data_IF_073833623503
#
_entry.id   IF_073833623503
#
_cell.length_a   1.000
_cell.length_b   1.000
_cell.length_c   1.000
_cell.angle_alpha   90.00
_cell.angle_beta   90.00
_cell.angle_gamma   90.00
#
_symmetry.space_group_name_H-M   'P 1'
#
loop_
_entity.id
_entity.type
_entity.pdbx_description
1 polymer ?
#
# COMPACT_ATOMS: atom_id res chain seq x y z
N UNK A 1 3.35 -21.26 -6.65
CA UNK A 1 3.40 -20.05 -5.42
C UNK A 1 2.97 -19.24 -5.84
N UNK A 2 2.47 -18.67 -4.32
CA UNK A 2 0.80 -18.05 -4.25
C UNK A 2 1.29 -16.73 -2.89
N UNK A 3 0.64 -15.67 -3.03
CA UNK A 3 0.54 -15.01 -2.39
C UNK A 3 -0.07 -15.36 -1.18
N UNK A 4 0.90 -15.93 0.33
CA UNK A 4 -0.04 -16.05 1.68
C UNK A 4 -1.02 -15.93 2.09
N UNK A 5 -1.94 -16.65 2.76
CA UNK A 5 -3.43 -16.29 3.02
C UNK A 5 -2.90 -16.91 4.42
N UNK A 6 -3.36 -16.12 5.29
CA UNK A 6 -3.01 -15.96 7.16
C UNK A 6 -4.56 -15.92 7.67
N UNK A 7 -5.14 -16.54 8.23
CA UNK A 7 -6.44 -16.37 8.85
C UNK A 7 -5.32 -15.60 10.52
N UNK A 8 -5.80 -14.49 10.50
CA UNK A 8 -5.43 -13.69 11.65
C UNK A 8 -6.02 -14.06 13.06
N UNK A 9 -7.25 -14.65 12.99
CA UNK A 9 -7.67 -15.34 14.58
C UNK A 9 -7.12 -16.32 15.19
N UNK A 10 -5.88 -17.18 14.55
CA UNK A 10 -5.75 -18.34 15.09
C UNK A 10 -4.19 -17.73 15.86
N UNK A 11 -3.98 -16.22 16.08
CA UNK A 11 -3.12 -15.65 16.56
C UNK A 11 -3.61 -15.97 18.52
N UNK A 12 -4.81 -15.90 18.53
CA UNK A 12 -5.73 -16.19 19.63
C UNK A 12 -5.69 -17.56 20.39
N UNK A 13 -5.00 -18.42 19.57
CA UNK A 13 -5.35 -19.76 19.98
C UNK A 13 -3.87 -20.52 19.99
N UNK A 14 -4.32 -21.96 19.85
CA UNK A 14 -2.96 -23.12 20.37
C UNK A 14 -2.56 -22.96 18.98
N UNK A 15 -2.71 -22.74 17.73
CA UNK A 15 -1.74 -22.48 16.66
C UNK A 15 -1.25 -20.98 16.48
N UNK A 16 -1.04 -20.18 17.47
CA UNK A 16 -0.12 -19.11 17.69
C UNK A 16 1.05 -19.23 16.83
N UNK A 17 2.34 -19.97 17.12
CA UNK A 17 3.03 -20.22 16.74
C UNK A 17 3.08 -20.31 15.41
N UNK A 18 2.35 -21.26 14.87
CA UNK A 18 2.96 -21.69 13.65
C UNK A 18 2.36 -20.35 12.53
N UNK A 19 1.06 -19.90 13.05
CA UNK A 19 0.58 -18.45 12.39
C UNK A 19 1.32 -17.36 12.63
N UNK A 20 2.47 -16.92 13.50
CA UNK A 20 3.21 -16.28 13.40
C UNK A 20 4.36 -16.54 12.93
N UNK A 21 4.83 -17.89 12.52
CA UNK A 21 6.03 -17.93 11.94
C UNK A 21 5.69 -17.75 10.31
N UNK A 22 4.33 -18.51 9.50
CA UNK A 22 3.67 -17.83 8.35
C UNK A 22 3.74 -16.62 8.28
N UNK A 23 3.47 -15.20 9.35
CA UNK A 23 3.49 -14.01 8.85
C UNK A 23 4.83 -13.60 8.71
N UNK A 24 6.13 -14.44 9.35
CA UNK A 24 7.54 -13.99 9.73
C UNK A 24 8.06 -14.48 8.11
N UNK A 25 7.56 -15.63 7.94
CA UNK A 25 8.04 -15.82 6.10
C UNK A 25 7.19 -15.50 5.31
N UNK A 26 5.95 -14.84 5.30
CA UNK A 26 5.42 -13.89 4.33
C UNK A 26 6.19 -12.28 4.50
N UNK A 27 6.52 -11.88 5.33
CA UNK A 27 7.17 -10.78 5.73
C UNK A 27 8.53 -11.01 4.44
N UNK A 28 9.13 -11.59 4.97
CA UNK A 28 10.51 -11.75 4.64
C UNK A 28 10.77 -12.51 3.00
N UNK A 29 9.58 -13.30 2.87
CA UNK A 29 9.82 -13.38 1.61
C UNK A 29 9.00 -13.23 0.08
N UNK A 30 8.33 -12.42 1.07
CA UNK A 30 6.82 -11.53 -0.21
C UNK A 30 6.75 -9.97 0.04
N UNK A 31 6.84 -9.74 1.07
CA UNK A 31 6.76 -8.67 1.25
C UNK A 31 4.99 -8.31 1.39
N UNK A 32 4.74 -9.46 1.21
CA UNK A 32 2.83 -9.30 0.91
C UNK A 32 2.04 -10.53 1.62
N UNK A 33 1.26 -10.43 1.94
CA UNK A 33 0.15 -11.67 2.52
C UNK A 33 -1.22 -11.16 2.80
N UNK A 34 -2.41 -11.68 2.81
CA UNK A 34 -3.81 -11.47 2.75
C UNK A 34 -4.20 -11.95 4.35
N UNK A 35 -4.50 -11.53 4.85
CA UNK A 35 -5.31 -11.50 6.49
C UNK A 35 -6.80 -12.02 6.21
N UNK A 36 -7.21 -13.17 6.19
CA UNK A 36 -8.94 -13.08 6.99
C UNK A 36 -8.85 -13.21 8.57
N UNK A 37 -10.17 -13.25 8.59
CA UNK A 37 -10.61 -13.33 10.43
C UNK A 37 -9.95 -12.01 10.97
N UNK A 38 -9.79 -10.63 10.66
CA UNK A 38 -8.55 -9.82 11.12
C UNK A 38 -9.66 -8.92 11.81
N UNK A 39 -10.96 -9.13 12.30
CA UNK A 39 -11.61 -8.48 13.29
C UNK A 39 -12.67 -7.37 12.31
N UNK A 40 -12.42 -6.63 11.26
CA UNK A 40 -13.28 -5.66 10.97
C UNK A 40 -14.65 -6.51 10.41
N UNK A 41 -15.69 -5.78 10.34
CA UNK A 41 -17.03 -6.61 10.13
C UNK A 41 -17.24 -6.18 9.13
N UNK A 42 -17.85 -7.57 8.63
CA UNK A 42 -18.01 -7.74 6.99
C UNK A 42 -19.27 -7.32 6.34
N UNK A 43 -19.67 -6.63 7.32
CA UNK A 43 -21.04 -5.53 7.14
C UNK A 43 -20.06 -4.21 6.74
N UNK A 44 -19.18 -3.85 7.56
CA UNK A 44 -18.65 -2.64 7.33
C UNK A 44 -17.81 -2.54 5.65
N UNK A 45 -17.08 -3.48 5.05
CA UNK A 45 -16.38 -3.83 5.13
C UNK A 45 -17.41 -3.65 3.40
N UNK A 46 -18.64 -4.36 3.40
CA UNK A 46 -19.75 -3.91 2.40
C UNK A 46 -20.37 -2.50 1.96
N UNK A 47 -20.19 -1.74 3.50
CA UNK A 47 -20.96 -0.51 3.05
C UNK A 47 -19.20 0.27 2.52
N UNK A 48 -18.46 -0.22 2.93
CA UNK A 48 -16.77 0.32 2.16
C UNK A 48 -17.11 0.18 0.73
N UNK A 49 -17.59 -1.34 0.49
CA UNK A 49 -17.19 -1.30 -1.15
C UNK A 49 -18.71 -0.34 -1.82
N UNK A 50 -19.63 -0.30 -1.71
CA UNK A 50 -20.57 0.21 -1.85
C UNK A 50 -21.19 1.78 -2.24
N UNK A 51 -19.84 2.41 -1.30
CA UNK A 51 -19.75 4.02 -0.98
C UNK A 51 -18.35 4.64 -1.62
N UNK A 52 -17.44 3.74 -2.04
CA UNK A 52 -16.31 4.10 -2.80
C UNK A 52 -16.96 3.83 -4.40
N UNK A 53 -17.81 2.56 -4.93
CA UNK A 53 -18.32 1.74 -6.28
C UNK A 53 -19.51 3.42 -6.08
N UNK A 54 -19.97 3.99 -5.46
CA UNK A 54 -21.14 5.17 -6.31
C UNK A 54 -20.59 6.10 -5.73
N UNK A 55 -19.76 6.96 -5.58
CA UNK A 55 -18.78 7.94 -5.23
C UNK A 55 -18.12 7.71 -6.32
N UNK A 56 -16.77 6.93 -6.88
CA UNK A 56 -16.85 6.59 -8.32
C UNK A 56 -17.68 7.00 -9.28
N UNK A 57 -18.68 6.27 -9.34
CA UNK A 57 -19.75 6.45 -10.64
C UNK A 57 -20.49 7.82 -10.32
N UNK A 58 -20.62 8.56 -8.99
CA UNK A 58 -21.58 9.95 -9.40
C UNK A 58 -20.64 11.27 -9.20
N UNK A 59 -19.51 11.02 -8.68
CA UNK A 59 -17.89 12.42 -8.63
C UNK A 59 -17.16 11.92 -9.32
N UNK A 60 -16.70 10.82 -10.13
CA UNK A 60 -15.45 10.76 -10.10
C UNK A 60 -15.26 10.30 -12.17
N UNK A 61 -16.39 9.12 -12.72
CA UNK A 61 -15.45 8.55 -13.43
C UNK A 61 -16.40 9.54 -14.95
N UNK A 62 -16.86 10.43 -14.86
CA UNK A 62 -16.94 11.38 -16.25
C UNK A 62 -15.55 12.72 -15.87
N UNK A 63 -15.26 12.24 -14.82
CA UNK A 63 -13.74 13.43 -14.91
C UNK A 63 -12.84 11.83 -15.38
N UNK A 64 -13.16 11.28 -15.25
CA UNK A 64 -11.81 10.17 -15.38
C UNK A 64 -11.78 9.78 -17.11
N UNK A 65 -13.23 9.94 -17.93
CA UNK A 65 -12.96 9.60 -18.89
C UNK A 65 -12.57 11.01 -19.78
N UNK A 66 -12.61 12.54 -19.35
CA UNK A 66 -11.75 13.42 -19.60
C UNK A 66 -10.42 13.46 -19.45
N UNK A 67 -9.62 12.37 -18.40
CA UNK A 67 -8.58 12.55 -17.94
C UNK A 67 -7.52 12.88 -18.74
N UNK A 68 -6.34 12.73 -18.94
CA UNK A 68 -4.90 13.00 -19.84
C UNK A 68 -4.36 11.28 -19.53
N UNK A 69 -4.99 10.38 -19.52
CA UNK A 69 -5.06 9.26 -19.38
C UNK A 69 -5.55 8.55 -20.65
N UNK A 70 -6.77 8.65 -20.65
CA UNK A 70 -7.66 8.28 -21.67
C UNK A 70 -7.19 9.11 -22.96
N UNK A 71 -7.14 10.43 -23.06
CA UNK A 71 -6.78 11.08 -24.06
C UNK A 71 -5.80 10.49 -24.97
N UNK A 72 -4.51 10.37 -23.66
CA UNK A 72 -3.27 9.66 -24.33
C UNK A 72 -3.33 8.33 -25.00
N UNK A 73 -4.32 7.37 -24.69
CA UNK A 73 -4.37 6.34 -25.18
C UNK A 73 -5.28 6.23 -25.82
N UNK A 74 -6.11 7.28 -26.35
CA UNK A 74 -6.77 7.70 -27.47
C UNK A 74 -6.15 8.02 -28.71
N UNK A 75 -5.50 9.05 -28.99
CA UNK A 75 -4.41 9.50 -29.51
C UNK A 75 -3.62 8.66 -30.29
N UNK A 76 -3.27 7.42 -29.28
CA UNK A 76 -2.42 6.38 -29.54
C UNK A 76 -2.91 5.44 -30.31
N UNK A 77 -4.43 4.62 -30.01
CA UNK A 77 -5.14 3.94 -30.71
C UNK A 77 -5.69 4.84 -32.42
N UNK A 78 -5.64 5.61 -32.22
CA UNK A 78 -5.77 6.60 -33.60
C UNK A 78 -5.02 6.70 -34.54
N UNK A 79 -3.59 6.63 -33.81
CA UNK A 79 -2.54 6.72 -34.25
C UNK A 79 -1.47 5.39 -35.12
N UNK A 80 -2.43 4.29 -35.28
CA UNK A 80 -2.03 3.18 -35.53
C UNK A 80 -1.09 2.12 -34.66
N UNK A 81 -0.53 1.15 -35.56
CA UNK A 81 0.23 0.22 -35.30
C UNK A 81 1.60 0.14 -34.54
N UNK A 82 2.30 1.20 -34.93
CA UNK A 82 3.77 1.48 -34.57
C UNK A 82 3.60 2.43 -32.98
N UNK A 83 2.63 2.67 -32.61
CA UNK A 83 2.45 2.98 -31.60
C UNK A 83 3.18 2.80 -30.22
N UNK A 84 4.29 3.51 -29.43
CA UNK A 84 4.76 2.89 -27.94
C UNK A 84 3.73 3.13 -27.20
N UNK A 85 3.91 1.89 -26.42
CA UNK A 85 3.35 1.55 -24.67
C UNK A 85 3.53 2.94 -24.20
N UNK A 86 2.36 3.48 -23.04
CA UNK A 86 2.26 4.33 -21.85
C UNK A 86 3.05 4.44 -21.21
N UNK A 87 4.67 4.28 -20.59
CA UNK A 87 4.96 4.16 -19.43
C UNK A 87 5.42 4.71 -18.34
N UNK A 88 4.75 6.34 -18.87
CA UNK A 88 4.89 7.52 -18.45
C UNK A 88 3.21 7.80 -17.38
N UNK A 89 2.27 6.98 -17.47
CA UNK A 89 0.94 7.33 -17.18
C UNK A 89 0.25 6.39 -16.35
N UNK A 90 -0.22 6.63 -15.80
CA UNK A 90 -1.25 5.29 -14.72
C UNK A 90 -2.47 5.46 -15.43
N UNK A 91 -3.55 4.64 -15.77
CA UNK A 91 -4.72 4.54 -16.08
C UNK A 91 -5.52 4.43 -14.75
N UNK A 92 -5.62 5.06 -14.16
CA UNK A 92 -6.35 5.25 -12.31
C UNK A 92 -7.32 6.57 -12.65
N UNK A 93 -8.01 6.27 -11.77
CA UNK A 93 -8.63 7.29 -11.27
C UNK A 93 -8.14 7.11 -9.52
N UNK A 94 -7.81 8.35 -8.71
CA UNK A 94 -7.51 8.64 -7.36
C UNK A 94 -7.41 9.48 -6.61
N UNK A 95 -8.36 9.54 -5.39
CA UNK A 95 -8.74 10.67 -4.49
C UNK A 95 -8.07 10.10 -3.19
N UNK A 96 -7.50 11.16 -2.46
CA UNK A 96 -7.02 10.95 -0.91
C UNK A 96 -7.45 11.16 0.24
N UNK A 97 -7.85 10.01 1.17
CA UNK A 97 -8.35 10.26 2.64
C UNK A 97 -7.73 10.98 3.76
N UNK A 98 -7.11 12.11 4.24
CA UNK A 98 -6.36 12.44 5.14
C UNK A 98 -7.28 13.31 6.02
N UNK A 99 -6.72 13.17 7.46
CA UNK A 99 -7.47 14.09 8.47
C UNK A 99 -7.39 15.32 8.26
N UNK A 100 -6.89 16.05 7.70
CA UNK A 100 -7.16 17.87 7.42
C UNK A 100 -7.53 17.74 5.81
N UNK A 101 -7.50 16.99 5.03
CA UNK A 101 -8.58 17.45 3.86
C UNK A 101 -9.99 16.99 3.78
N UNK A 102 -10.69 17.41 2.85
CA UNK A 102 -12.21 17.74 2.38
C UNK A 102 -12.41 16.23 1.67
N UNK A 103 -13.38 15.89 1.99
CA UNK A 103 -13.50 14.00 1.63
C UNK A 103 -14.74 14.38 0.25
N UNK A 104 -14.88 13.53 -0.22
CA UNK A 104 -16.34 13.60 -1.17
C UNK A 104 -17.46 13.53 -0.46
N UNK A 105 -18.20 14.06 -0.86
CA UNK A 105 -19.91 13.93 0.13
C UNK A 105 -20.84 13.22 -0.63
N UNK A 106 -20.72 12.70 -1.77
CA UNK A 106 -21.72 11.60 -2.59
C UNK A 106 -20.83 10.24 -2.65
N UNK A 107 -21.33 9.46 -2.17
CA UNK A 107 -22.48 9.02 -1.70
C UNK A 107 -22.61 9.60 0.09
N UNK A 108 -24.19 9.78 0.13
CA UNK A 108 -24.05 10.85 2.09
C UNK A 108 -23.46 9.87 3.03
N UNK A 109 -23.55 8.46 2.83
CA UNK A 109 -22.84 7.61 3.81
C UNK A 109 -21.38 7.64 3.99
N UNK A 110 -20.79 8.12 2.91
CA UNK A 110 -19.22 8.16 2.47
C UNK A 110 -18.22 8.27 3.27
N UNK A 111 -18.37 9.74 4.36
CA UNK A 111 -17.76 10.50 4.93
C UNK A 111 -17.78 9.41 6.64
N UNK A 112 -19.05 9.00 7.38
CA UNK A 112 -19.15 8.45 8.42
C UNK A 112 -18.56 6.70 8.21
N UNK A 113 -18.80 6.09 6.50
CA UNK A 113 -18.24 4.73 6.33
C UNK A 113 -16.75 4.85 6.67
N UNK A 114 -16.04 5.92 5.67
CA UNK A 114 -14.66 5.57 5.36
C UNK A 114 -14.54 6.45 6.73
N UNK A 115 -14.80 6.64 7.55
CA UNK A 115 -14.18 7.81 9.29
C UNK A 115 -13.84 5.45 9.95
N UNK A 116 -15.37 5.34 10.12
CA UNK A 116 -15.19 3.99 11.34
C UNK A 116 -14.32 2.84 10.49
N UNK A 117 -14.09 2.45 8.99
CA UNK A 117 -13.13 1.58 7.99
C UNK A 117 -11.74 2.12 8.36
N UNK A 118 -11.33 3.42 8.59
CA UNK A 118 -10.27 4.21 8.92
C UNK A 118 -9.74 3.53 9.79
N UNK A 119 -10.90 4.17 11.31
CA UNK A 119 -10.66 3.90 12.62
C UNK A 119 -9.98 1.85 12.81
N UNK A 120 -10.89 1.15 12.32
CA UNK A 120 -10.80 -0.28 12.15
C UNK A 120 -9.13 -0.87 11.69
N UNK A 121 -9.27 0.03 10.71
CA UNK A 121 -7.54 -0.28 9.64
C UNK A 121 -6.46 0.29 10.37
N UNK A 122 -6.76 1.45 11.24
CA UNK A 122 -5.44 1.77 12.30
C UNK A 122 -5.35 0.90 13.38
N UNK A 123 -6.43 0.41 13.99
CA UNK A 123 -6.39 -0.83 15.22
C UNK A 123 -5.50 -2.01 14.99
N UNK A 124 -6.20 -2.69 13.23
CA UNK A 124 -5.16 -3.58 12.53
C UNK A 124 -3.91 -3.53 12.31
N UNK A 125 -3.70 -2.39 11.94
CA UNK A 125 -2.34 -1.57 11.22
C UNK A 125 -1.36 -1.98 12.72
N UNK A 126 -1.72 -1.46 13.95
CA UNK A 126 -1.31 -1.33 15.23
C UNK A 126 -0.73 -2.97 15.67
N UNK A 127 -1.98 -3.61 15.50
CA UNK A 127 -1.77 -5.31 15.95
C UNK A 127 -0.91 -6.14 14.77
N UNK A 128 -0.63 -5.74 13.82
CA UNK A 128 0.23 -6.02 12.86
C UNK A 128 1.81 -5.77 12.70
N UNK A 129 1.87 -4.51 13.33
CA UNK A 129 3.26 -4.01 13.79
C UNK A 129 3.50 -4.61 14.96
N UNK A 130 2.56 -5.16 16.09
CA UNK A 130 3.05 -5.55 17.71
C UNK A 130 3.57 -7.05 17.09
N UNK A 131 2.98 -7.92 16.30
CA UNK A 131 2.89 -9.06 15.41
C UNK A 131 4.66 -8.91 15.04
N UNK A 132 5.09 -8.07 13.77
CA UNK A 132 6.36 -7.58 13.57
C UNK A 132 7.46 -7.90 14.60
N UNK A 133 7.10 -6.95 15.31
CA UNK A 133 7.63 -6.26 16.54
C UNK A 133 8.47 -7.56 17.07
N UNK A 134 7.26 -8.77 17.47
CA UNK A 134 7.54 -10.03 18.23
C UNK A 134 8.60 -10.66 17.12
N UNK A 135 7.97 -10.65 15.98
CA UNK A 135 9.10 -12.18 15.00
C UNK A 135 9.99 -11.50 15.16
N UNK A 136 10.60 -10.08 14.73
CA UNK A 136 11.72 -9.74 14.88
C UNK A 136 12.47 -9.49 15.70
N UNK A 137 11.94 -9.79 17.06
CA UNK A 137 12.66 -10.05 18.37
C UNK A 137 12.46 -8.64 19.15
N UNK A 138 11.81 -7.54 18.90
CA UNK A 138 11.88 -6.07 19.20
C UNK A 138 10.86 -6.22 20.57
N UNK A 139 11.11 -4.88 20.98
CA UNK A 139 10.12 -5.05 22.51
C UNK A 139 8.84 -4.43 21.82
N UNK A 140 7.56 -4.88 22.45
CA UNK A 140 6.29 -4.40 22.02
C UNK A 140 5.94 -3.13 21.47
N UNK A 141 5.76 -2.50 20.60
CA UNK A 141 5.25 -1.09 19.97
C UNK A 141 6.70 -0.98 19.29
N UNK A 142 7.47 -1.06 19.08
CA UNK A 142 8.89 -0.67 18.80
C UNK A 142 8.52 0.15 17.52
N UNK A 143 7.80 -0.52 16.46
CA UNK A 143 7.76 -0.12 15.15
C UNK A 143 6.69 1.30 15.40
N UNK A 144 5.58 0.78 16.39
CA UNK A 144 4.60 2.16 16.34
C UNK A 144 5.32 3.40 17.16
N UNK A 145 6.43 3.04 17.91
CA UNK A 145 7.55 4.24 18.54
C UNK A 145 8.37 5.04 17.86
N UNK A 146 8.87 3.93 16.86
CA UNK A 146 9.66 4.87 15.58
C UNK A 146 8.82 5.97 14.48
N UNK A 147 8.20 4.94 14.37
CA UNK A 147 6.86 6.08 13.51
C UNK A 147 6.51 7.06 14.20
N UNK A 148 6.50 7.50 15.66
CA UNK A 148 5.87 8.45 16.26
C UNK A 148 7.60 9.35 16.39
N UNK A 149 8.43 8.82 16.34
CA UNK A 149 10.12 9.63 16.37
C UNK A 149 10.22 9.60 17.89
N UNK A 150 10.01 8.25 18.90
CA UNK A 150 9.87 8.56 20.21
C UNK A 150 9.79 9.43 20.97
N UNK A 151 8.52 10.62 20.02
CA UNK A 151 7.53 11.68 21.19
C UNK A 151 6.24 11.79 20.77
N UNK A 152 5.33 11.58 21.79
CA UNK A 152 3.74 11.93 21.78
C UNK A 152 3.27 12.83 20.79
N UNK A 153 4.18 13.90 20.88
CA UNK A 153 3.88 15.09 20.18
C UNK A 153 3.60 15.47 18.56
N UNK A 154 4.59 13.59 17.94
CA UNK A 154 4.59 13.93 16.32
C UNK A 154 3.58 12.48 16.16
N UNK A 155 2.74 12.86 14.98
CA UNK A 155 1.46 11.69 14.73
C UNK A 155 1.99 11.31 13.56
N UNK A 156 2.01 9.99 13.56
CA UNK A 156 2.46 9.13 12.70
C UNK A 156 1.36 9.32 11.30
N UNK A 157 1.22 9.39 9.84
CA UNK A 157 0.84 9.50 9.04
C UNK A 157 -0.17 8.40 8.86
N UNK A 158 -1.13 8.64 8.76
CA UNK A 158 -2.84 7.54 8.61
C UNK A 158 -2.95 8.38 7.25
N UNK A 159 -2.84 7.59 6.33
CA UNK A 159 -3.87 8.15 4.89
C UNK A 159 -4.50 7.25 4.25
N UNK A 160 -5.65 7.31 3.40
CA UNK A 160 -6.51 6.36 2.42
C UNK A 160 -6.11 6.61 1.20
N UNK A 161 -5.39 5.84 0.15
CA UNK A 161 -5.48 6.08 -1.50
C UNK A 161 -6.86 5.21 -1.41
N UNK A 162 -7.88 5.92 -2.10
CA UNK A 162 -9.01 5.49 -3.28
C UNK A 162 -8.82 5.32 -4.48
N UNK A 163 -8.98 4.22 -4.78
CA UNK A 163 -8.29 4.00 -6.41
C UNK A 163 -9.39 3.48 -7.54
N UNK A 164 -9.80 3.67 -8.51
CA UNK A 164 -10.26 2.69 -9.48
C UNK A 164 -9.71 2.53 -10.29
N UNK A 165 -9.83 1.34 -11.38
CA UNK A 165 -9.06 1.00 -12.29
C UNK A 165 -10.20 0.65 -13.41
N UNK A 166 -10.68 1.70 -14.25
CA UNK A 166 -11.76 1.36 -15.15
C UNK A 166 -11.22 0.57 -16.27
N UNK A 167 -12.32 -0.25 -16.69
CA UNK A 167 -12.34 -0.76 -18.11
C UNK A 167 -10.96 0.02 -19.31
N UNK A 168 -9.88 -1.02 -19.59
CA UNK A 168 -9.45 0.10 -20.62
C UNK A 168 -9.27 -0.64 -22.00
N UNK A 169 -9.68 -0.11 -23.04
CA UNK A 169 -9.70 -0.70 -24.37
C UNK A 169 -8.23 -1.33 -24.92
N UNK A 170 -7.11 -1.11 -24.41
CA UNK A 170 -5.68 -1.34 -24.58
C UNK A 170 -4.94 -1.50 -23.65
N UNK A 171 -5.35 -2.90 -22.62
CA UNK A 171 -4.13 -3.17 -21.42
C UNK A 171 -3.22 -3.15 -21.61
N UNK A 172 -2.79 -3.57 -22.65
CA UNK A 172 -1.38 -4.14 -23.16
C UNK A 172 -0.39 -2.55 -23.48
N UNK A 173 -1.40 -1.62 -23.79
CA UNK A 173 -0.86 -0.34 -24.29
C UNK A 173 -0.03 1.14 -22.72
N UNK A 174 -1.23 0.31 -21.74
CA UNK A 174 -0.74 0.95 -20.47
C UNK A 174 -1.20 0.25 -19.41
N UNK A 175 -0.47 0.54 -18.16
CA UNK A 175 -0.47 -0.26 -16.76
C UNK A 175 -1.46 0.73 -16.06
N UNK A 176 -2.32 -0.33 -15.28
CA UNK A 176 -3.30 0.37 -14.22
C UNK A 176 -1.97 1.66 -13.03
N UNK A 177 -0.99 0.65 -12.73
CA UNK A 177 -0.33 1.63 -11.76
C UNK A 177 1.10 0.97 -12.28
N UNK A 178 2.07 1.97 -12.55
CA UNK A 178 3.74 1.50 -13.06
C UNK A 178 4.34 0.67 -11.49
N UNK A 179 5.40 -0.15 -11.81
CA UNK A 179 5.95 -0.74 -10.76
C UNK A 179 6.35 0.06 -9.98
N UNK A 180 6.47 -0.03 -8.37
CA UNK A 180 7.28 0.85 -7.08
C UNK A 180 6.85 0.04 -6.06
N UNK A 181 7.90 0.22 -5.24
CA UNK A 181 7.88 -0.21 -3.85
C UNK A 181 6.96 0.71 -3.34
N UNK A 182 6.40 0.79 -1.94
CA UNK A 182 5.61 2.00 -1.17
C UNK A 182 6.75 2.39 -0.16
N UNK A 183 6.50 3.49 -0.15
CA UNK A 183 7.79 4.47 0.70
C UNK A 183 7.65 4.59 2.15
N UNK A 184 5.58 3.77 2.72
CA UNK A 184 5.91 4.02 4.15
C UNK A 184 5.96 2.89 4.71
N UNK A 185 5.39 2.80 5.86
CA UNK A 185 5.68 1.68 7.01
C UNK A 185 4.85 0.94 6.29
N UNK A 186 3.62 0.32 7.07
CA UNK A 186 2.68 -1.07 6.95
C UNK A 186 1.72 -0.39 5.66
N UNK A 187 1.08 -0.82 4.75
CA UNK A 187 0.04 -0.85 3.98
C UNK A 187 -1.37 -1.83 4.18
N UNK A 188 -2.58 -1.84 4.14
CA UNK A 188 -3.57 -2.32 4.33
C UNK A 188 -4.23 -2.08 3.47
N UNK A 189 -4.63 -2.77 2.31
CA UNK A 189 -5.24 -2.73 0.66
C UNK A 189 -6.91 -4.19 1.43
N UNK A 190 -7.77 -2.73 1.23
CA UNK A 190 -9.41 -3.67 0.63
C UNK A 190 -9.17 -3.32 -0.75
N UNK A 191 -8.77 -4.23 -1.72
CA UNK A 191 -9.08 -4.32 -2.82
C UNK A 191 -10.26 -5.09 -3.55
N UNK A 192 -10.61 -5.05 -4.96
CA UNK A 192 -11.94 -5.99 -5.13
C UNK A 192 -11.43 -7.52 -4.95
N UNK A 193 -12.71 -8.05 -5.30
CA UNK A 193 -12.80 -8.95 -4.65
C UNK A 193 -13.59 -10.09 -5.36
N UNK A 194 -13.34 -9.61 -7.01
CA UNK A 194 -13.65 -10.29 -8.20
C UNK A 194 -12.69 -9.67 -9.30
N UNK A 195 -12.52 -8.47 -9.24
CA UNK A 195 -11.77 -8.18 -10.77
C UNK A 195 -10.23 -7.76 -9.95
N UNK A 196 -9.15 -8.82 -10.30
CA UNK A 196 -7.82 -8.49 -10.27
C UNK A 196 -7.23 -7.79 -10.83
N UNK A 197 -5.26 -7.77 -10.82
CA UNK A 197 -5.21 -6.56 -11.58
C UNK A 197 -3.38 -6.52 -10.64
N UNK A 198 -3.59 -6.22 -9.36
CA UNK A 198 -2.39 -6.18 -8.61
C UNK A 198 -1.51 -7.38 -8.38
N UNK A 199 -0.35 -6.79 -8.76
CA UNK A 199 0.65 -8.21 -9.32
C UNK A 199 2.05 -7.78 -7.69
N UNK A 200 2.91 -8.54 -7.73
CA UNK A 200 3.97 -8.75 -6.82
C UNK A 200 5.20 -9.67 -7.57
N UNK A 201 6.04 -8.49 -7.24
CA UNK A 201 7.40 -9.59 -8.44
C UNK A 201 7.92 -10.10 -7.07
N UNK A 202 8.23 -11.56 -7.35
CA UNK A 202 8.90 -11.62 -6.66
C UNK A 202 10.25 -13.28 -7.29
N UNK A 203 11.45 -13.14 -7.23
CA UNK A 203 12.26 -13.96 -7.76
C UNK A 203 12.19 -13.99 -9.65
N UNK A 204 12.61 -12.21 -10.19
CA UNK A 204 12.35 -11.75 -11.15
C UNK A 204 10.47 -12.14 -12.26
N UNK A 205 9.52 -12.58 -11.29
CA UNK A 205 8.48 -12.88 -11.80
C UNK A 205 7.07 -12.44 -11.12
N UNK A 206 6.13 -12.07 -12.02
CA UNK A 206 5.21 -11.38 -11.54
C UNK A 206 3.95 -12.15 -11.17
N UNK A 207 3.32 -12.22 -9.70
CA UNK A 207 2.57 -12.87 -9.56
C UNK A 207 1.49 -12.37 -9.01
N UNK A 208 -0.03 -12.35 -8.77
CA UNK A 208 -1.48 -11.70 -8.90
C UNK A 208 -1.70 -12.19 -7.28
N UNK A 209 -1.86 -11.07 -6.76
CA UNK A 209 -2.33 -11.18 -5.54
C UNK A 209 -4.05 -11.42 -5.96
N UNK A 210 -4.18 -12.67 -5.46
CA UNK A 210 -5.85 -12.73 -6.15
C UNK A 210 -6.94 -12.31 -5.24
N UNK A 211 -8.15 -11.64 -5.79
CA UNK A 211 -9.08 -11.00 -5.45
C UNK A 211 -9.48 -12.33 -4.51
N UNK A 212 -9.97 -11.41 -2.88
CA UNK A 212 -10.23 -12.69 -1.74
C UNK A 212 -11.13 -11.77 -1.07
N UNK A 213 -12.69 -12.09 -0.83
CA UNK A 213 -13.57 -11.56 -0.15
C UNK A 213 -13.33 -11.69 1.21
N UNK A 214 -13.59 -10.63 1.64
CA UNK A 214 -13.65 -10.07 2.89
C UNK A 214 -11.61 -10.40 3.55
N UNK A 215 -10.94 -10.33 2.53
CA UNK A 215 -9.93 -10.19 3.20
C UNK A 215 -9.04 -8.58 3.10
N UNK A 216 -7.97 -8.25 3.85
CA UNK A 216 -7.05 -7.24 3.78
C UNK A 216 -5.76 -7.85 3.08
N UNK A 217 -5.21 -7.45 2.12
CA UNK A 217 -4.18 -7.46 1.44
C UNK A 217 -3.12 -6.70 2.57
N UNK A 218 -2.00 -7.24 2.66
CA UNK A 218 -1.15 -6.41 3.89
C UNK A 218 0.08 -6.62 2.96
N UNK A 219 0.90 -5.38 2.50
CA UNK A 219 2.65 -5.34 2.63
C UNK A 219 3.70 -4.47 3.15
N UNK A 220 4.74 -4.67 3.53
CA UNK A 220 5.60 -3.43 4.23
C UNK A 220 6.35 -2.86 3.18
N UNK A 221 6.79 -1.64 3.47
CA UNK A 221 6.94 -0.57 2.77
C UNK A 221 8.46 -0.70 3.38
N UNK A 222 9.18 0.67 2.45
CA UNK A 222 10.75 1.10 2.44
C UNK A 222 10.93 1.26 3.95
N UNK A 223 9.97 1.61 5.14
CA UNK A 223 10.61 1.69 6.29
C UNK A 223 10.48 0.46 7.05
N UNK A 224 9.61 -0.25 6.63
CA UNK A 224 9.75 -1.51 7.76
C UNK A 224 10.87 -2.13 7.06
N UNK A 225 11.15 -2.13 5.44
CA UNK A 225 12.78 -2.69 5.32
C UNK A 225 14.12 -2.26 6.38
N UNK A 226 14.17 -1.30 6.25
CA UNK A 226 15.01 -0.35 7.01
C UNK A 226 15.04 -0.56 8.64
N UNK A 227 13.43 -0.61 9.25
CA UNK A 227 13.90 -0.87 10.53
C UNK A 227 13.85 -2.52 10.97
N UNK A 228 13.32 -3.42 10.03
CA UNK A 228 14.27 -4.86 10.36
C UNK A 228 15.41 -5.26 9.75
N UNK A 229 16.48 -4.24 9.24
CA UNK A 229 17.58 -4.49 8.50
C UNK A 229 17.61 -5.18 7.70
N UNK A 230 16.40 -5.19 6.07
CA UNK A 230 17.05 -6.00 5.18
C UNK A 230 15.70 -7.20 4.94
N UNK A 231 15.61 -7.41 6.73
CA UNK A 231 15.15 -9.12 7.24
C UNK A 231 13.49 -9.13 6.19
N UNK A 232 13.04 -8.01 6.04
CA UNK A 232 11.35 -7.79 5.33
C UNK A 232 11.28 -6.99 4.94
N UNK A 233 10.92 -7.59 3.53
CA UNK A 233 11.40 -7.31 1.85
C UNK A 233 9.94 -5.93 1.72
N UNK A 234 10.34 -4.66 1.42
CA UNK A 234 9.60 -3.70 0.88
C UNK A 234 9.51 -5.03 -0.84
N UNK A 235 8.40 -5.13 -1.33
CA UNK A 235 8.17 -5.73 -2.50
C UNK A 235 7.90 -5.06 -3.92
N UNK A 236 8.14 -4.62 -4.68
CA UNK A 236 8.05 -4.45 -6.21
C UNK A 236 6.69 -4.48 -6.49
N UNK A 237 6.06 -3.69 -6.64
CA UNK A 237 4.02 -4.40 -7.41
C UNK A 237 3.68 -3.54 -8.37
N UNK A 238 2.81 -3.90 -9.42
CA UNK A 238 1.82 -2.66 -9.71
C UNK A 238 0.41 -3.36 -10.06
N UNK A 239 -0.02 -2.31 -10.76
CA UNK A 239 -1.53 -2.88 -11.32
C UNK A 239 -1.82 -2.98 -12.44
N UNK A 240 -2.15 -4.03 -13.18
CA UNK A 240 -2.01 -4.45 -14.66
C UNK A 240 -3.93 -3.95 -14.82
N UNK A 241 -3.72 -2.80 -15.81
CA UNK A 241 -5.16 -2.62 -16.92
C UNK A 241 -5.77 -3.67 -17.42
N UNK A 242 -7.15 -3.94 -17.29
CA UNK A 242 -8.01 -4.96 -17.90
C UNK A 242 -9.19 -4.19 -18.75
N UNK A 243 -9.65 -5.03 -19.76
CA UNK A 243 -10.63 -4.52 -20.72
C UNK A 243 -12.12 -4.99 -19.95
N UNK A 244 -12.09 -5.77 -18.65
CA UNK A 244 -12.85 -6.20 -18.11
C UNK A 244 -13.00 -5.98 -17.23
N UNK A 245 -14.31 -5.18 -16.31
CA UNK A 245 -14.62 -4.83 -15.06
C UNK A 245 -13.68 -3.71 -14.57
N UNK A 246 -14.07 -2.77 -13.59
CA UNK A 246 -13.53 -1.71 -12.86
C UNK A 246 -12.93 -2.14 -11.57
N UNK A 247 -11.55 -2.21 -11.31
CA UNK A 247 -10.94 -2.65 -9.94
C UNK A 247 -10.78 -1.50 -8.87
N UNK A 248 -11.92 -1.72 -7.99
CA UNK A 248 -11.90 -0.86 -6.93
C UNK A 248 -10.19 -1.10 -5.95
N UNK A 249 -10.03 -0.35 -5.36
CA UNK A 249 -8.60 -0.30 -4.60
C UNK A 249 -8.67 0.88 -3.55
N UNK A 250 -8.84 0.34 -2.07
CA UNK A 250 -9.05 1.20 -0.98
C UNK A 250 -7.85 1.02 0.09
N UNK A 251 -6.21 1.49 -0.46
CA UNK A 251 -5.58 1.65 0.51
C UNK A 251 -4.82 2.25 1.48
N UNK A 252 -4.81 2.00 2.50
CA UNK A 252 -4.23 2.58 3.83
C UNK A 252 -3.09 2.28 3.92
N UNK A 253 -2.75 3.83 4.22
CA UNK A 253 -0.74 3.29 4.78
C UNK A 253 -0.91 4.05 5.85
N UNK A 254 -0.03 2.99 7.28
CA UNK A 254 0.35 3.70 7.87
C UNK A 254 2.07 3.89 7.87
N UNK A 255 2.19 5.37 8.03
CA UNK A 255 3.68 5.86 7.76
C UNK A 255 4.06 6.48 9.18
N UNK A 256 4.96 6.67 9.13
CA UNK A 256 6.20 7.11 9.80
C UNK A 256 5.29 8.97 9.73
N UNK A 257 5.53 9.72 11.22
CA UNK A 257 5.95 11.08 11.23
C UNK A 257 6.97 11.80 10.20
N UNK A 258 6.54 12.93 9.75
CA UNK A 258 8.10 13.32 8.66
C UNK A 258 9.10 13.65 9.39
N UNK A 259 9.42 14.11 10.44
CA UNK A 259 10.25 14.05 11.93
C UNK A 259 10.72 13.24 12.74
N UNK A 260 10.48 11.56 12.19
CA UNK A 260 10.25 10.71 12.24
C UNK A 260 11.96 10.06 11.87
N UNK A 261 13.12 9.79 12.44
CA UNK A 261 14.29 9.37 12.35
C UNK A 261 14.42 7.82 12.16
N UNK A 262 14.51 7.09 10.99
CA UNK A 262 14.17 5.81 10.36
C UNK A 262 15.36 5.11 10.71
N UNK A 263 15.69 4.21 11.12
CA UNK A 263 17.05 3.64 11.08
C UNK A 263 16.72 2.40 11.84
N UNK A 264 17.86 1.29 11.04
CA UNK A 264 18.04 -0.47 11.50
C UNK A 264 18.18 -0.54 13.11
N UNK A 265 17.80 -1.62 13.71
CA UNK A 265 17.97 -1.56 15.10
C UNK A 265 19.62 -2.06 15.22
N UNK A 266 19.55 -1.82 16.38
CA UNK A 266 20.95 -2.08 17.01
C UNK A 266 21.69 -3.70 16.85
N UNK A 267 23.19 -3.54 16.28
CA UNK A 267 23.42 -4.60 16.17
C UNK A 267 25.21 -4.78 15.38
N UNK A 268 25.25 -5.60 14.97
CA UNK A 268 26.93 -5.42 14.32
C UNK A 268 27.12 -5.30 13.04
N UNK A 269 26.55 -4.89 12.18
CA UNK A 269 26.24 -4.57 11.32
C UNK A 269 25.10 -4.08 10.45
N UNK A 270 24.84 -2.75 10.08
CA UNK A 270 23.83 -1.55 9.78
C UNK A 270 24.00 -1.99 8.39
N UNK A 271 23.13 -2.93 7.82
CA UNK A 271 22.98 -2.55 6.17
C UNK A 271 21.96 -1.14 5.66
N UNK A 272 21.72 -0.70 6.28
CA UNK A 272 21.20 0.36 5.98
C UNK A 272 20.80 1.84 6.50
N UNK A 273 21.13 2.92 6.15
CA UNK A 273 21.68 4.31 6.43
C UNK A 273 20.19 4.43 7.59
N UNK A 274 20.47 5.65 8.39
CA UNK A 274 19.40 6.44 9.16
C UNK A 274 19.21 7.39 8.58
N UNK A 275 17.57 8.04 8.52
CA UNK A 275 17.62 9.09 7.61
C UNK A 275 16.06 9.78 8.73
N UNK A 276 15.68 10.90 8.33
CA UNK A 276 14.50 11.74 8.61
C UNK A 276 13.70 11.54 7.39
N UNK A 277 12.19 10.64 7.71
CA UNK A 277 11.25 10.31 7.29
C UNK A 277 10.67 11.15 5.67
N UNK A 278 10.80 12.81 6.35
CA UNK A 278 10.78 13.81 5.18
C UNK A 278 11.60 13.79 4.22
N UNK A 279 12.79 13.30 4.43
CA UNK A 279 13.55 13.41 3.45
C UNK A 279 13.60 12.55 2.68
N UNK A 280 13.34 11.40 3.11
CA UNK A 280 13.05 9.94 2.40
C UNK A 280 11.61 10.46 1.37
N UNK A 281 11.28 11.08 2.04
CA UNK A 281 9.55 11.68 1.00
C UNK A 281 9.90 12.20 0.03
N UNK A 282 10.85 13.43 0.46
CA UNK A 282 11.25 14.51 -0.43
C UNK A 282 12.29 13.47 -1.94
N UNK A 283 12.83 12.59 -1.68
CA UNK A 283 13.28 11.89 -2.38
C UNK A 283 12.37 10.76 -3.60
N UNK A 284 11.95 9.75 -2.69
CA UNK A 284 10.89 9.25 -3.05
C UNK A 284 9.80 10.20 -4.13
N UNK A 285 9.08 11.14 -3.85
CA UNK A 285 8.53 11.80 -4.97
C UNK A 285 8.88 12.24 -6.37
N UNK A 286 10.12 12.04 -6.04
CA UNK A 286 10.72 12.38 -7.73
C UNK A 286 11.40 10.83 -7.74
N UNK A 287 11.39 9.57 -7.65
CA UNK A 287 11.83 8.70 -7.70
C UNK A 287 10.82 7.42 -7.50
N UNK A 288 9.73 7.71 -6.99
CA UNK A 288 8.56 6.50 -7.08
C UNK A 288 9.10 5.47 -7.89
N UNK A 289 9.27 5.22 -9.35
CA UNK A 289 9.15 4.55 -10.35
C UNK A 289 10.66 4.39 -10.56
N UNK A 290 11.42 4.91 -10.16
CA UNK A 290 12.94 4.12 -9.86
C UNK A 290 13.60 3.60 -9.37
N UNK A 291 14.56 2.74 -9.54
CA UNK A 291 15.54 2.05 -8.33
C UNK A 291 14.88 2.26 -7.05
N UNK A 292 15.06 1.57 -6.25
CA UNK A 292 14.35 1.66 -4.59
C UNK A 292 15.75 2.00 -3.91
N UNK A 293 16.88 1.06 -4.00
CA UNK A 293 17.99 1.16 -3.69
C UNK A 293 19.04 2.56 -3.50
N UNK A 294 18.69 3.22 -4.31
CA UNK A 294 19.28 4.50 -4.26
C UNK A 294 18.91 5.41 -3.50
N UNK A 295 17.39 5.32 -2.69
CA UNK A 295 16.97 5.71 -2.14
C UNK A 295 17.03 6.26 -1.08
N UNK A 296 17.63 5.04 -0.21
CA UNK A 296 17.68 5.26 0.93
C UNK A 296 19.27 6.20 1.26
N UNK A 297 20.22 6.04 0.14
CA UNK A 297 21.72 6.56 0.43
C UNK A 297 21.12 8.16 0.09
N UNK A 298 20.39 8.15 -0.82
CA UNK A 298 20.19 9.84 -1.14
C UNK A 298 19.34 10.53 -0.12
N UNK A 299 18.49 9.46 0.60
CA UNK A 299 17.56 9.96 1.72
C UNK A 299 18.74 10.71 2.80
N UNK A 300 19.60 9.83 3.59
CA UNK A 300 20.81 9.84 4.14
C UNK A 300 21.69 10.92 4.09
N UNK A 301 22.19 11.40 2.72
CA UNK A 301 22.73 12.67 2.38
C UNK A 301 21.89 13.98 2.55
N UNK A 302 20.65 14.09 2.56
CA UNK A 302 20.59 15.14 2.06
C UNK A 302 20.14 15.49 4.11
N UNK A 303 20.13 15.07 4.77
CA UNK A 303 20.23 14.90 6.28
C UNK A 303 21.63 15.45 7.06
N UNK A 304 22.76 15.56 6.49
CA UNK A 304 24.19 15.62 6.58
C UNK A 304 24.85 17.40 6.31
N UNK A 305 23.56 17.94 6.10
CA UNK A 305 23.91 19.38 5.87
C UNK A 305 23.23 20.12 7.13
N UNK A 306 23.90 19.55 8.17
CA UNK A 306 23.57 20.75 9.38
C UNK A 306 24.81 20.68 10.66
#
# INVERSE_FOLDING_TARGET
MAVPIIDFSMLQGGERAATMARIDHACEQWGFFQLLNHGIPLELLDRVKRVCDKCFKMEREEGFKDSRSVRLLNELIDGGETAKRLDNIDWEDVFFLQDDNQWPSTPLDFKETMTEYRAELKKLAEKVMEVMDENLGLEKGYIKRAFSGGSDGNRPFFGTKVSHYPPCPRPELVGGLRAHTDAGGVILLFQDDRVGGLQVLKGGRWFDVRPLAGAIVINTGDQIEVLSNGRYQSAWHRVVASANGNRRSVASFYNPALQAVIKPPEGPAAEYPSFMFGDYMAVYAKQKFMAKEPRFLAAAANGSCD
#
